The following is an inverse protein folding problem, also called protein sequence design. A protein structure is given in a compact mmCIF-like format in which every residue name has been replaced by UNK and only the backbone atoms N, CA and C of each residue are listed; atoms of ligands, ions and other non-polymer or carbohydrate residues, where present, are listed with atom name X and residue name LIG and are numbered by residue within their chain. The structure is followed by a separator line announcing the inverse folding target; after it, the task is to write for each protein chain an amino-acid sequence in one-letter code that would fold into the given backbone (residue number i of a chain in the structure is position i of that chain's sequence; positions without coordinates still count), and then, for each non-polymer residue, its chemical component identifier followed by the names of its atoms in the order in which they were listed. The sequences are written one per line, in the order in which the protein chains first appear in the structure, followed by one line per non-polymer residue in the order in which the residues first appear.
data_IF_990594757215
#
_entry.id   IF_990594757215
#
_cell.length_a   1.000
_cell.length_b   1.000
_cell.length_c   1.000
_cell.angle_alpha   90.00
_cell.angle_beta   90.00
_cell.angle_gamma   90.00
#
_symmetry.space_group_name_H-M   'P 1'
#
loop_
_entity.id
_entity.type
_entity.pdbx_description
1 polymer ?
#
# COMPACT_ATOMS: atom_id res chain seq x y z
N UNK A 1 -32.04 22.67 -17.97
CA UNK A 1 -30.59 22.66 -18.09
C UNK A 1 -29.55 21.17 -18.66
N UNK A 2 -29.70 20.98 -19.47
CA UNK A 2 -29.08 19.68 -20.35
C UNK A 2 -27.80 19.13 -19.91
N UNK A 3 -27.64 18.09 -19.22
CA UNK A 3 -26.58 17.89 -18.49
C UNK A 3 -25.38 17.62 -19.71
N UNK A 4 -25.94 17.66 -21.06
CA UNK A 4 -24.96 17.46 -22.63
C UNK A 4 -24.36 18.65 -21.96
N UNK A 5 -24.94 19.66 -22.22
CA UNK A 5 -24.18 21.24 -22.43
C UNK A 5 -23.25 21.69 -21.13
N UNK A 6 -23.53 21.29 -19.85
CA UNK A 6 -22.43 20.96 -18.43
C UNK A 6 -21.27 20.22 -18.91
N UNK A 7 -21.41 19.09 -19.20
CA UNK A 7 -20.41 18.37 -19.82
C UNK A 7 -19.28 18.83 -20.99
N UNK A 8 -20.14 19.57 -21.84
CA UNK A 8 -19.30 20.18 -23.17
C UNK A 8 -17.91 21.12 -22.53
N UNK A 9 -18.71 22.14 -21.43
CA UNK A 9 -18.12 22.99 -20.20
C UNK A 9 -16.64 22.79 -20.13
N UNK A 10 -17.62 21.60 -19.18
CA UNK A 10 -16.15 21.13 -18.26
C UNK A 10 -15.24 20.79 -18.94
N UNK A 11 -15.48 19.82 -20.41
CA UNK A 11 -14.32 19.31 -21.03
C UNK A 11 -13.86 20.45 -22.14
N UNK A 12 -14.01 21.41 -21.97
CA UNK A 12 -13.70 22.92 -22.81
C UNK A 12 -12.97 23.36 -21.85
N UNK A 13 -13.07 23.45 -20.53
CA UNK A 13 -12.35 24.49 -19.57
C UNK A 13 -10.77 23.17 -18.92
N UNK A 14 -11.58 22.25 -19.41
CA UNK A 14 -10.51 20.97 -19.01
C UNK A 14 -9.75 21.11 -20.49
N UNK A 15 -9.66 21.48 -21.19
CA UNK A 15 -8.50 21.77 -22.19
C UNK A 15 -8.58 20.01 -23.35
N UNK A 16 -9.43 19.15 -22.83
CA UNK A 16 -9.45 17.72 -23.32
C UNK A 16 -10.28 18.20 -24.89
N UNK A 17 -9.12 18.23 -25.66
CA UNK A 17 -9.35 18.11 -27.48
C UNK A 17 -9.44 16.23 -27.49
N UNK A 18 -10.63 16.36 -28.41
CA UNK A 18 -11.03 14.74 -28.55
C UNK A 18 -9.85 14.88 -29.77
N UNK A 19 -8.90 13.87 -29.41
CA UNK A 19 -7.48 13.78 -30.33
C UNK A 19 -8.28 12.27 -31.19
N UNK A 20 -9.16 11.92 -32.10
CA UNK A 20 -9.61 10.50 -33.08
C UNK A 20 -8.98 11.22 -34.01
N UNK A 21 -7.52 10.52 -34.10
CA UNK A 21 -6.76 10.89 -35.45
C UNK A 21 -6.10 9.37 -35.32
N UNK A 22 -6.95 8.88 -36.10
CA UNK A 22 -6.70 7.38 -36.79
C UNK A 22 -5.91 7.06 -37.91
N UNK A 23 -4.66 8.03 -38.44
CA UNK A 23 -3.41 7.88 -38.80
C UNK A 23 -2.53 7.06 -39.05
N UNK A 24 -2.97 5.85 -39.37
CA UNK A 24 -2.60 4.39 -39.34
C UNK A 24 -1.58 4.64 -41.19
N UNK A 25 -0.60 5.31 -40.92
CA UNK A 25 0.32 5.19 -42.53
C UNK A 25 1.55 5.29 -41.90
N UNK A 26 2.33 3.85 -42.28
CA UNK A 26 3.55 4.24 -43.12
C UNK A 26 4.83 4.67 -41.94
N UNK A 27 5.21 3.36 -40.98
CA UNK A 27 6.89 3.88 -40.44
C UNK A 27 7.04 2.33 -40.49
N UNK A 28 7.72 1.61 -41.15
CA UNK A 28 8.92 0.58 -40.76
C UNK A 28 9.40 0.31 -40.56
N UNK A 29 10.52 2.41 -41.03
CA UNK A 29 11.74 2.10 -40.59
C UNK A 29 12.47 3.10 -39.28
N UNK A 30 11.43 3.49 -38.44
CA UNK A 30 11.22 3.77 -37.56
C UNK A 30 11.99 3.32 -36.18
N UNK A 31 13.40 3.25 -35.68
CA UNK A 31 13.97 2.06 -34.50
C UNK A 31 12.96 2.96 -33.35
N UNK A 32 11.80 2.24 -32.72
CA UNK A 32 11.45 2.62 -32.05
C UNK A 32 11.96 2.68 -30.37
N UNK A 33 12.44 3.71 -29.92
CA UNK A 33 13.01 4.14 -28.75
C UNK A 33 12.95 3.57 -27.46
N UNK A 34 13.14 2.83 -26.54
CA UNK A 34 12.75 2.24 -25.43
C UNK A 34 13.26 3.11 -24.45
N UNK A 35 12.27 3.68 -23.91
CA UNK A 35 12.43 4.64 -22.32
C UNK A 35 12.01 3.85 -21.20
N UNK A 36 13.11 3.44 -20.39
CA UNK A 36 13.06 3.01 -18.84
C UNK A 36 12.27 4.30 -18.04
N UNK A 37 11.59 4.07 -16.80
CA UNK A 37 11.24 5.05 -16.27
C UNK A 37 12.00 5.02 -14.60
N UNK A 38 12.20 3.88 -14.23
CA UNK A 38 12.44 3.52 -12.55
C UNK A 38 13.64 2.72 -12.75
N UNK A 39 14.41 2.18 -13.85
CA UNK A 39 15.83 1.17 -13.68
C UNK A 39 16.39 0.87 -15.04
N UNK A 40 17.69 0.36 -15.13
CA UNK A 40 18.56 0.86 -15.82
C UNK A 40 18.57 -0.85 -15.88
N UNK A 41 18.58 -1.57 -17.54
CA UNK A 41 18.40 -2.69 -18.11
C UNK A 41 20.12 -2.72 -17.70
N UNK A 42 20.57 -4.38 -17.01
CA UNK A 42 21.98 -4.73 -17.17
C UNK A 42 22.10 -5.52 -18.21
N UNK A 43 21.48 -5.32 -19.37
CA UNK A 43 21.82 -6.55 -20.94
C UNK A 43 22.32 -4.87 -21.52
N UNK A 44 23.54 -5.33 -22.26
CA UNK A 44 24.11 -3.96 -22.96
C UNK A 44 23.83 -4.30 -24.67
N UNK A 45 22.60 -5.17 -24.65
CA UNK A 45 22.20 -5.01 -26.22
C UNK A 45 21.44 -4.03 -26.12
N UNK A 46 20.88 -3.34 -25.04
CA UNK A 46 19.70 -2.21 -24.73
C UNK A 46 20.32 -0.94 -24.64
N UNK A 47 21.43 -0.73 -24.44
CA UNK A 47 22.36 0.56 -24.50
C UNK A 47 21.83 1.45 -25.94
N UNK A 48 22.30 1.04 -26.64
CA UNK A 48 21.88 1.63 -27.61
C UNK A 48 20.19 2.19 -28.50
N UNK A 49 19.23 1.07 -27.81
CA UNK A 49 18.19 1.84 -27.92
C UNK A 49 17.25 2.66 -27.16
N UNK A 50 18.36 2.86 -25.78
CA UNK A 50 17.68 3.46 -24.81
C UNK A 50 17.85 5.17 -25.04
N UNK A 51 16.87 6.04 -24.98
CA UNK A 51 17.15 7.24 -24.42
C UNK A 51 17.57 7.49 -22.96
N UNK A 52 18.73 8.17 -22.66
CA UNK A 52 19.36 8.38 -21.21
C UNK A 52 18.28 9.71 -20.90
N UNK A 53 17.49 9.12 -20.22
CA UNK A 53 16.49 10.50 -19.25
C UNK A 53 17.34 11.92 -18.82
N UNK A 54 17.26 13.14 -18.85
CA UNK A 54 17.80 14.24 -18.28
C UNK A 54 17.77 14.13 -16.85
N UNK A 55 19.46 14.50 -16.46
CA UNK A 55 19.68 14.03 -15.17
C UNK A 55 18.98 14.64 -14.06
N UNK A 56 18.73 14.11 -13.62
CA UNK A 56 17.66 15.16 -11.98
C UNK A 56 18.29 15.96 -11.70
N UNK A 57 18.06 17.35 -12.04
CA UNK A 57 18.00 19.25 -11.25
C UNK A 57 18.59 18.64 -9.96
N UNK A 58 19.39 19.41 -9.73
CA UNK A 58 19.86 19.63 -8.37
C UNK A 58 19.13 20.90 -7.43
N UNK A 59 18.63 20.17 -6.65
CA UNK A 59 17.62 20.62 -6.03
C UNK A 59 18.06 22.18 -5.13
N UNK A 60 18.18 22.96 -5.67
CA UNK A 60 18.30 24.59 -4.95
C UNK A 60 17.46 24.91 -3.90
N UNK A 61 18.24 24.65 -2.57
CA UNK A 61 17.98 25.27 -1.33
C UNK A 61 18.34 26.86 -1.36
N UNK A 62 17.27 27.70 -1.92
CA UNK A 62 17.28 28.72 -1.38
C UNK A 62 16.19 29.21 -0.39
N UNK A 63 16.54 29.52 0.59
CA UNK A 63 15.40 29.91 1.57
C UNK A 63 14.48 31.16 1.73
N UNK A 64 13.43 30.94 0.38
CA UNK A 64 12.84 32.20 -0.02
C UNK A 64 11.69 32.80 1.82
N UNK A 65 11.34 33.45 1.75
CA UNK A 65 10.74 34.11 3.18
C UNK A 65 9.29 33.46 2.70
N UNK A 66 8.70 32.30 3.48
CA UNK A 66 7.56 32.21 3.30
C UNK A 66 6.33 32.92 3.14
N UNK A 67 5.50 32.93 1.78
CA UNK A 67 4.95 33.64 1.53
C UNK A 67 3.50 33.81 1.81
N UNK A 68 2.99 34.99 2.01
CA UNK A 68 1.81 34.77 2.51
C UNK A 68 0.35 34.12 2.24
N UNK A 69 0.97 33.13 0.71
CA UNK A 69 -0.12 32.15 0.51
C UNK A 69 0.43 30.61 1.66
N UNK A 70 1.44 31.03 1.64
CA UNK A 70 2.05 29.59 2.66
C UNK A 70 1.56 29.33 4.21
N UNK A 71 1.48 31.00 4.87
CA UNK A 71 0.94 31.07 5.85
C UNK A 71 -0.82 30.64 5.91
N UNK A 72 -1.28 31.17 4.72
CA UNK A 72 -2.86 30.75 4.48
C UNK A 72 -2.97 29.50 4.68
N UNK A 73 -2.48 28.45 3.88
CA UNK A 73 -2.44 27.26 3.91
C UNK A 73 -2.10 26.78 5.10
N UNK A 74 -1.00 27.29 5.72
CA UNK A 74 -0.58 26.52 7.44
C UNK A 74 -1.88 26.74 8.23
N UNK A 75 -2.69 27.73 8.11
CA UNK A 75 -3.81 28.33 8.94
C UNK A 75 -5.30 27.19 8.82
N UNK A 76 -4.97 27.01 7.44
CA UNK A 76 -6.30 26.47 6.99
C UNK A 76 -6.34 24.81 7.42
N UNK A 77 -4.79 24.47 7.32
CA UNK A 77 -4.72 23.09 7.98
C UNK A 77 -4.83 22.53 9.09
N UNK A 78 -4.60 24.23 9.56
CA UNK A 78 -4.81 23.96 11.58
C UNK A 78 -6.53 23.76 11.84
N UNK A 79 -6.85 24.21 10.91
CA UNK A 79 -8.02 24.64 11.29
C UNK A 79 -9.19 23.51 11.04
N UNK A 80 -8.69 22.25 10.12
CA UNK A 80 -9.15 21.38 9.83
C UNK A 80 -8.99 20.15 10.47
N UNK A 81 -7.72 19.99 11.58
CA UNK A 81 -7.18 19.17 12.38
C UNK A 81 -8.27 19.79 13.61
N UNK A 82 -8.77 20.64 14.59
CA UNK A 82 -8.83 20.75 15.52
C UNK A 82 -10.57 20.34 15.39
N UNK A 83 -11.14 20.75 14.11
CA UNK A 83 -12.63 20.15 13.57
C UNK A 83 -12.93 18.71 13.70
N UNK A 84 -11.76 18.05 13.23
CA UNK A 84 -11.67 16.38 13.10
C UNK A 84 -11.60 15.65 14.52
N UNK A 85 -11.92 16.12 15.50
CA UNK A 85 -11.97 15.92 17.42
C UNK A 85 -13.28 15.62 17.46
N UNK A 86 -14.19 15.66 17.00
CA UNK A 86 -15.59 15.42 17.34
C UNK A 86 -16.64 14.68 16.19
N UNK A 87 -17.17 13.28 16.49
CA UNK A 87 -17.85 12.99 15.81
C UNK A 87 -17.04 12.45 14.56
N UNK A 88 -16.53 10.83 14.81
CA UNK A 88 -17.02 9.91 13.84
C UNK A 88 -16.28 8.46 14.31
N UNK A 89 -16.19 8.01 13.94
CA UNK A 89 -15.60 6.19 14.25
C UNK A 89 -14.70 5.96 12.63
N UNK A 90 -13.66 6.85 12.46
CA UNK A 90 -12.78 6.91 11.39
C UNK A 90 -11.51 7.17 11.38
N UNK A 91 -11.40 7.91 12.72
CA UNK A 91 -9.59 7.69 13.31
C UNK A 91 -9.06 5.75 13.69
N UNK A 92 -9.63 4.84 13.25
CA UNK A 92 -9.38 3.21 13.30
C UNK A 92 -8.76 3.10 12.63
N UNK A 93 -8.71 4.20 10.82
CA UNK A 93 -8.20 3.44 10.01
C UNK A 93 -7.03 3.98 9.09
N UNK A 94 -6.07 5.15 10.57
CA UNK A 94 -4.89 5.48 10.15
C UNK A 94 -3.39 4.85 10.28
N UNK A 95 -3.43 3.49 10.67
CA UNK A 95 -2.43 2.62 11.04
C UNK A 95 -2.70 1.69 10.75
N UNK A 96 -3.09 1.51 9.61
CA UNK A 96 -3.34 0.11 8.82
C UNK A 96 -1.60 -0.46 8.44
N UNK A 97 -0.99 -1.02 9.36
CA UNK A 97 0.59 -1.26 9.35
C UNK A 97 0.09 -2.40 8.23
N UNK A 98 0.72 -2.89 7.11
CA UNK A 98 0.96 -4.17 6.66
C UNK A 98 1.17 -4.85 7.57
N UNK A 99 0.12 -6.12 7.45
CA UNK A 99 -0.50 -7.07 7.94
C UNK A 99 0.75 -8.01 8.39
N UNK A 100 1.51 -8.71 9.16
CA UNK A 100 2.74 -9.65 9.14
C UNK A 100 2.08 -10.50 7.70
N UNK A 101 2.92 -10.79 6.93
CA UNK A 101 2.57 -11.87 5.35
C UNK A 101 2.30 -13.43 6.27
N UNK A 102 2.38 -13.58 7.30
CA UNK A 102 2.04 -14.98 8.43
C UNK A 102 0.52 -14.77 8.82
N UNK A 103 0.05 -13.42 9.09
CA UNK A 103 -1.06 -13.11 9.96
C UNK A 103 -2.24 -13.96 8.94
N UNK A 104 -2.35 -13.84 8.17
CA UNK A 104 -3.54 -15.23 7.49
C UNK A 104 -3.65 -16.75 8.22
N UNK A 105 -1.95 -17.08 8.04
CA UNK A 105 -1.80 -18.29 8.29
C UNK A 105 -1.93 -18.38 10.15
N UNK A 106 -1.89 -17.88 10.43
CA UNK A 106 -1.71 -17.63 11.96
C UNK A 106 -3.53 -17.74 12.32
N UNK A 107 -4.20 -16.59 11.71
CA UNK A 107 -5.93 -16.53 12.11
C UNK A 107 -6.55 -17.83 11.70
N UNK A 108 -5.99 -18.45 10.42
CA UNK A 108 -6.84 -20.04 10.11
C UNK A 108 -6.27 -21.25 10.98
N UNK A 109 -5.33 -21.37 11.32
CA UNK A 109 -4.74 -22.30 11.92
C UNK A 109 -5.28 -22.29 13.46
N UNK A 110 -5.05 -20.74 14.16
CA UNK A 110 -5.17 -20.86 15.63
C UNK A 110 -6.38 -21.71 16.44
N UNK A 111 -7.45 -21.29 15.54
CA UNK A 111 -8.73 -22.69 16.05
C UNK A 111 -8.65 -24.05 16.36
N UNK A 112 -7.48 -24.65 15.34
CA UNK A 112 -6.96 -26.00 14.99
C UNK A 112 -6.10 -25.85 16.47
N UNK A 113 -5.39 -25.10 16.20
CA UNK A 113 -4.10 -25.59 17.78
C UNK A 113 -4.68 -25.16 18.58
N UNK A 114 -5.75 -24.26 19.21
CA UNK A 114 -6.46 -24.21 20.44
C UNK A 114 -7.31 -25.94 20.13
N UNK A 115 -7.84 -26.51 19.37
CA UNK A 115 -8.46 -27.49 19.92
C UNK A 115 -7.32 -28.80 20.05
N UNK A 116 -6.19 -28.49 19.83
CA UNK A 116 -5.30 -29.56 19.81
C UNK A 116 -4.84 -29.33 21.22
N UNK A 117 -4.34 -28.30 21.63
CA UNK A 117 -3.93 -27.58 23.08
C UNK A 117 -4.58 -28.55 23.95
N UNK A 118 -5.76 -27.99 23.94
CA UNK A 118 -7.01 -28.88 24.95
C UNK A 118 -6.95 -29.95 25.15
N UNK A 119 -6.78 -30.49 24.05
CA UNK A 119 -6.67 -32.25 24.27
C UNK A 119 -5.14 -32.33 24.68
N UNK A 120 -3.93 -31.91 24.09
CA UNK A 120 -2.67 -32.70 24.76
C UNK A 120 -2.73 -32.07 26.44
N UNK A 121 -3.85 -30.81 26.58
CA UNK A 121 -3.64 -30.64 28.27
C UNK A 121 -4.33 -31.68 28.77
N UNK A 122 -5.39 -31.78 28.30
CA UNK A 122 -6.29 -33.08 29.22
C UNK A 122 -5.68 -34.13 29.01
N UNK A 123 -4.79 -34.86 27.71
CA UNK A 123 -3.97 -36.10 27.79
C UNK A 123 -3.10 -35.98 28.89
N UNK A 124 -1.88 -34.93 28.86
CA UNK A 124 -1.36 -34.38 30.06
C UNK A 124 -1.49 -34.98 31.42
N UNK A 125 -2.85 -34.49 31.79
CA UNK A 125 -3.06 -34.48 33.35
C UNK A 125 -3.61 -35.53 33.37
N UNK A 126 -3.85 -36.68 32.43
CA UNK A 126 -4.35 -38.21 32.57
C UNK A 126 -3.20 -39.13 32.78
N UNK A 127 -2.24 -38.82 32.33
CA UNK A 127 -0.85 -39.34 32.24
C UNK A 127 -0.28 -38.93 33.49
N UNK A 128 -0.57 -38.15 33.83
CA UNK A 128 -0.11 -37.52 35.28
C UNK A 128 -0.78 -38.31 36.34
N UNK A 129 -2.20 -38.23 36.04
CA UNK A 129 -3.25 -38.74 37.33
C UNK A 129 -2.16 -40.57 37.22
N UNK A 130 -2.30 -41.52 36.23
CA UNK A 130 -2.05 -42.47 36.06
C UNK A 130 -0.52 -42.61 36.43
N UNK A 131 0.29 -41.75 36.61
CA UNK A 131 1.65 -42.14 37.13
C UNK A 131 1.55 -41.75 38.79
N UNK A 132 1.10 -40.99 39.02
CA UNK A 132 0.53 -41.05 40.71
C UNK A 132 -0.17 -41.78 41.26
N UNK A 133 -0.97 -42.38 40.72
CA UNK A 133 -1.87 -43.60 40.95
C UNK A 133 -0.70 -44.57 40.87
N UNK A 134 0.19 -45.04 39.77
CA UNK A 134 0.65 -46.25 40.09
C UNK A 134 1.76 -46.23 41.12
N UNK A 135 2.39 -44.48 41.35
CA UNK A 135 3.57 -44.74 42.53
C UNK A 135 3.21 -44.29 43.98
N UNK A 136 1.55 -44.04 43.85
CA UNK A 136 1.12 -44.57 45.15
C UNK A 136 0.79 -46.01 45.24
N UNK A 137 0.42 -47.01 44.31
CA UNK A 137 -0.25 -48.36 44.37
C UNK A 137 1.23 -49.24 44.77
N UNK A 138 2.46 -48.59 43.91
CA UNK A 138 3.74 -49.49 44.01
C UNK A 138 4.59 -49.43 45.33
N UNK A 139 4.35 -48.16 45.91
CA UNK A 139 4.78 -47.16 47.55
C UNK A 139 4.12 -48.11 48.59
N UNK A 140 3.71 -48.94 48.14
CA UNK A 140 2.70 -49.70 49.29
C UNK A 140 3.35 -51.48 49.25
N UNK A 141 4.67 -51.66 48.70
CA UNK A 141 4.76 -52.95 48.94
C UNK A 141 6.64 -52.44 49.67
#
# INVERSE_FOLDING_TARGET
MDRKARLAALAAKAGRRDKNDDSISDEEDRKKTLTFRNYVPKDSSLDALTVQQPAKRPRTTVEEPKSALELALQEETKATEDSLGQSNNWSSVTHVTTKKVNWDLKRDTQAKMDKLERRTQRAIVDLLRERLEREAAGGLD
#
